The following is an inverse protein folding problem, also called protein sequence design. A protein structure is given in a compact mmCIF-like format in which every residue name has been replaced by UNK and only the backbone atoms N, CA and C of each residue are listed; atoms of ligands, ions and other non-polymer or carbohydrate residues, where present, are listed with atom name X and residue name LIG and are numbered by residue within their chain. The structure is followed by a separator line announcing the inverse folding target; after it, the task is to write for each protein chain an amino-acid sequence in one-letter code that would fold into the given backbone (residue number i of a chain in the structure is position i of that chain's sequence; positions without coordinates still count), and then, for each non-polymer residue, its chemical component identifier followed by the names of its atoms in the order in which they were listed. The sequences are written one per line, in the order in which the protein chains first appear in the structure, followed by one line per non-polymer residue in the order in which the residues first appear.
data_IF_516158029173
#
_entry.id   IF_516158029173
#
_cell.length_a   1.000
_cell.length_b   1.000
_cell.length_c   1.000
_cell.angle_alpha   90.00
_cell.angle_beta   90.00
_cell.angle_gamma   90.00
#
_symmetry.space_group_name_H-M   'P 1'
#
loop_
_entity.id
_entity.type
_entity.pdbx_description
1 polymer ?
#
# COMPACT_ATOMS: atom_id res chain seq x y z
N UNK A 1 -48.37 4.08 36.49
CA UNK A 1 -47.01 4.10 37.10
C UNK A 1 -46.66 2.68 36.37
N UNK A 2 -45.21 3.25 35.80
CA UNK A 2 -44.36 2.26 34.86
C UNK A 2 -44.21 3.44 33.72
N UNK A 3 -42.96 3.42 32.94
CA UNK A 3 -42.07 3.76 32.90
C UNK A 3 -41.27 4.52 31.85
N UNK A 4 -40.07 5.00 32.66
CA UNK A 4 -39.47 6.23 32.08
C UNK A 4 -38.24 5.18 31.27
N UNK A 5 -38.47 5.55 29.91
CA UNK A 5 -36.87 4.90 29.04
C UNK A 5 -35.86 5.91 28.90
N UNK A 6 -35.42 5.43 28.85
CA UNK A 6 -33.91 6.87 28.85
C UNK A 6 -33.29 6.37 27.04
N UNK A 7 -32.61 7.51 26.78
CA UNK A 7 -32.16 7.46 25.29
C UNK A 7 -30.56 6.49 25.22
N UNK A 8 -30.74 5.25 24.67
CA UNK A 8 -29.66 4.27 24.30
C UNK A 8 -28.49 4.88 24.16
N UNK A 9 -27.13 4.36 24.96
CA UNK A 9 -25.88 4.65 25.13
C UNK A 9 -25.25 4.48 23.53
N UNK A 10 -24.31 4.88 22.57
CA UNK A 10 -23.78 4.80 20.97
C UNK A 10 -22.76 3.97 21.84
N UNK A 11 -23.06 2.65 20.43
CA UNK A 11 -22.19 1.54 20.49
C UNK A 11 -20.26 1.72 20.34
N UNK A 12 -19.87 1.85 21.59
CA UNK A 12 -18.93 1.51 21.63
C UNK A 12 -17.39 1.58 20.73
N UNK A 13 -16.28 2.25 20.76
CA UNK A 13 -15.01 2.25 20.31
C UNK A 13 -13.99 0.88 20.33
N UNK A 14 -14.69 0.01 20.58
CA UNK A 14 -13.72 -1.71 21.37
C UNK A 14 -12.96 -1.84 20.38
N UNK A 15 -12.99 -1.86 19.05
CA UNK A 15 -12.69 -2.67 17.86
C UNK A 15 -11.28 -2.47 17.59
N UNK A 16 -10.40 -0.83 17.65
CA UNK A 16 -9.27 -0.42 17.12
C UNK A 16 -8.29 -1.18 18.09
N UNK A 17 -8.32 -1.41 19.58
CA UNK A 17 -7.12 -1.31 20.06
C UNK A 17 -7.01 -3.48 20.98
N UNK A 18 -7.50 -3.73 19.99
CA UNK A 18 -7.39 -5.69 20.19
C UNK A 18 -5.84 -5.98 19.46
N UNK A 19 -4.89 -6.67 19.91
CA UNK A 19 -4.01 -7.07 19.82
C UNK A 19 -4.02 -8.02 18.70
N UNK A 20 -2.67 -8.10 17.98
CA UNK A 20 -3.17 -8.78 17.25
C UNK A 20 -3.35 -10.91 17.56
N UNK A 21 -4.14 -10.88 16.77
CA UNK A 21 -5.08 -12.45 17.27
C UNK A 21 -3.93 -13.88 16.82
N UNK A 22 -4.51 -14.91 17.74
CA UNK A 22 -3.08 -15.93 16.87
C UNK A 22 -3.37 -16.39 15.36
N UNK A 23 -4.67 -16.03 14.82
CA UNK A 23 -5.07 -15.93 13.57
C UNK A 23 -4.35 -15.18 12.49
N UNK A 24 -4.19 -13.98 12.78
CA UNK A 24 -3.17 -13.31 12.32
C UNK A 24 -1.72 -13.69 12.26
N UNK A 25 -1.17 -14.26 13.48
CA UNK A 25 -0.05 -14.85 13.56
C UNK A 25 0.30 -15.86 12.29
N UNK A 26 -0.62 -16.70 12.45
CA UNK A 26 -0.82 -17.95 10.97
C UNK A 26 -0.73 -17.22 9.90
N UNK A 27 -1.20 -16.10 9.70
CA UNK A 27 -1.33 -15.48 8.32
C UNK A 27 0.11 -15.25 8.12
N UNK A 28 1.07 -14.38 8.84
CA UNK A 28 2.13 -13.89 9.06
C UNK A 28 3.28 -15.46 8.18
N UNK A 29 2.98 -16.04 9.53
CA UNK A 29 3.81 -17.29 9.18
C UNK A 29 3.54 -18.07 7.77
N UNK A 30 2.15 -17.98 7.14
CA UNK A 30 2.36 -18.44 5.86
C UNK A 30 2.80 -17.43 5.00
N UNK A 31 2.67 -15.90 5.34
CA UNK A 31 2.91 -15.23 3.91
C UNK A 31 4.70 -15.06 3.72
N UNK A 32 5.22 -15.32 5.17
CA UNK A 32 7.03 -15.73 5.15
C UNK A 32 6.96 -17.24 4.52
N UNK A 33 6.64 -18.31 4.41
CA UNK A 33 6.74 -19.18 3.86
C UNK A 33 6.34 -19.17 2.06
N UNK A 34 5.74 -18.27 2.16
CA UNK A 34 4.86 -17.59 0.49
C UNK A 34 6.49 -17.33 0.03
N UNK A 35 6.55 -16.00 0.29
CA UNK A 35 7.22 -15.44 0.24
C UNK A 35 8.65 -16.03 -0.07
N UNK A 36 9.13 -16.66 0.68
CA UNK A 36 10.69 -17.90 0.39
C UNK A 36 10.82 -18.26 -0.68
N UNK A 37 9.08 -19.11 -0.93
CA UNK A 37 9.23 -19.38 -1.99
C UNK A 37 9.10 -18.69 -3.29
N UNK A 38 8.33 -17.34 -3.23
CA UNK A 38 8.69 -16.59 -4.44
C UNK A 38 10.21 -15.97 -4.43
N UNK A 39 11.12 -15.92 -3.62
CA UNK A 39 12.26 -15.61 -4.09
C UNK A 39 12.95 -16.23 -4.46
N UNK A 40 12.64 -18.05 -4.10
CA UNK A 40 13.81 -18.83 -5.26
C UNK A 40 13.05 -18.63 -6.73
N UNK A 41 12.09 -18.64 -6.87
CA UNK A 41 11.07 -18.66 -8.19
C UNK A 41 12.01 -17.29 -9.03
N UNK A 42 11.63 -15.95 -8.25
CA UNK A 42 12.59 -14.67 -8.72
C UNK A 42 13.80 -14.92 -8.90
N UNK A 43 14.87 -15.83 -7.96
CA UNK A 43 16.26 -15.81 -8.49
C UNK A 43 16.57 -16.79 -9.28
N UNK A 44 15.53 -17.15 -10.03
CA UNK A 44 15.83 -18.31 -11.64
C UNK A 44 16.59 -17.24 -12.42
N UNK A 45 18.03 -17.79 -13.08
CA UNK A 45 18.83 -16.85 -14.19
C UNK A 45 17.87 -16.59 -14.93
N UNK A 46 16.99 -17.35 -15.51
CA UNK A 46 15.71 -17.68 -16.87
C UNK A 46 15.54 -16.25 -16.82
N UNK A 47 14.63 -16.11 -15.80
CA UNK A 47 13.97 -14.37 -15.74
C UNK A 47 14.50 -13.28 -16.13
N UNK A 48 15.72 -13.26 -16.63
CA UNK A 48 16.39 -12.38 -16.70
C UNK A 48 16.14 -11.31 -15.39
N UNK A 49 15.95 -11.04 -14.72
CA UNK A 49 15.66 -9.74 -13.97
C UNK A 49 17.03 -8.69 -13.64
N UNK A 50 16.60 -7.45 -14.18
CA UNK A 50 17.58 -6.57 -14.35
C UNK A 50 17.46 -6.03 -12.75
N UNK A 51 18.69 -5.64 -12.17
CA UNK A 51 19.12 -5.20 -11.10
C UNK A 51 18.73 -3.62 -11.09
N UNK A 52 17.28 -3.65 -11.04
CA UNK A 52 16.93 -1.91 -11.72
C UNK A 52 15.48 -2.05 -10.55
N UNK A 53 15.34 -1.14 -9.50
CA UNK A 53 14.58 -0.63 -8.97
C UNK A 53 13.36 -0.95 -9.68
N UNK A 54 12.15 -1.44 -9.40
CA UNK A 54 11.32 -2.15 -8.33
C UNK A 54 12.18 -3.62 -8.52
N UNK A 55 13.56 -3.83 -7.68
CA UNK A 55 14.12 -5.69 -7.99
C UNK A 55 13.51 -6.49 -7.25
N UNK A 56 12.54 -7.18 -7.96
CA UNK A 56 11.72 -8.05 -6.80
C UNK A 56 12.19 -9.02 -5.49
N UNK A 57 13.70 -9.84 -6.39
CA UNK A 57 14.09 -10.52 -5.19
C UNK A 57 14.69 -10.03 -3.87
N UNK A 58 14.91 -8.61 -4.18
CA UNK A 58 15.55 -8.01 -2.98
C UNK A 58 14.01 -7.78 -2.30
N UNK A 59 13.35 -6.92 -3.21
CA UNK A 59 12.35 -6.45 -2.32
C UNK A 59 11.29 -7.60 -1.51
N UNK A 60 11.17 -8.80 -1.67
CA UNK A 60 10.60 -9.93 -1.52
C UNK A 60 11.98 -10.61 0.08
N UNK A 61 12.64 -10.32 0.11
CA UNK A 61 13.76 -10.24 0.82
C UNK A 61 13.84 -9.67 1.80
N UNK A 62 13.65 -8.08 1.70
CA UNK A 62 13.34 -7.07 2.80
C UNK A 62 12.17 -7.32 3.04
N UNK A 63 11.47 -7.50 2.66
CA UNK A 63 9.55 -7.27 2.96
C UNK A 63 9.61 -8.98 4.00
N UNK A 64 10.50 -9.57 3.82
CA UNK A 64 9.88 -11.15 5.21
C UNK A 64 10.78 -10.78 5.86
N UNK A 65 12.16 -9.67 5.89
CA UNK A 65 13.29 -9.46 7.17
C UNK A 65 12.40 -8.33 8.07
N UNK A 66 11.77 -7.68 7.59
CA UNK A 66 11.08 -6.32 8.38
C UNK A 66 9.99 -7.07 8.88
N UNK A 67 9.18 -7.69 7.94
CA UNK A 67 7.63 -7.96 8.16
C UNK A 67 8.35 -8.93 9.78
N UNK A 68 9.08 -9.85 9.78
CA UNK A 68 9.80 -10.66 11.02
C UNK A 68 9.84 -9.29 12.38
N UNK A 69 10.66 -8.73 12.18
CA UNK A 69 10.88 -7.36 12.96
C UNK A 69 9.88 -7.15 13.73
N UNK A 70 9.04 -6.82 12.57
CA UNK A 70 7.71 -5.70 13.05
C UNK A 70 6.74 -6.70 14.02
N UNK A 71 6.26 -7.77 13.35
CA UNK A 71 6.11 -8.79 14.01
C UNK A 71 6.06 -9.43 15.08
N UNK A 72 8.08 -9.28 15.83
CA UNK A 72 8.91 -10.14 16.73
C UNK A 72 7.76 -9.90 18.51
N UNK A 73 7.45 -8.22 18.71
CA UNK A 73 6.52 -8.31 20.07
C UNK A 73 4.89 -9.33 20.60
N UNK A 74 4.90 -9.43 18.87
CA UNK A 74 3.68 -10.45 18.73
C UNK A 74 3.79 -12.02 18.86
N UNK A 75 4.93 -12.23 18.90
CA UNK A 75 5.33 -13.99 18.88
C UNK A 75 6.27 -14.61 20.10
N UNK A 76 5.81 -15.81 20.37
CA UNK A 76 6.06 -16.62 21.74
C UNK A 76 4.85 -17.01 23.04
N UNK A 77 5.27 -17.78 23.93
CA UNK A 77 4.38 -18.35 24.69
C UNK A 77 3.90 -17.17 26.06
N UNK A 78 5.39 -16.08 25.83
CA UNK A 78 4.64 -14.45 26.81
C UNK A 78 3.77 -13.56 25.76
N UNK A 79 2.95 -13.90 25.85
CA UNK A 79 1.83 -12.74 25.54
C UNK A 79 2.22 -11.56 27.07
N UNK A 80 2.81 -12.37 28.19
CA UNK A 80 2.81 -11.41 29.43
C UNK A 80 3.98 -10.45 29.27
N UNK A 81 4.60 -9.88 27.83
CA UNK A 81 5.27 -8.56 28.18
C UNK A 81 4.73 -7.47 27.48
N UNK A 82 3.33 -7.70 27.40
CA UNK A 82 2.07 -5.84 27.28
C UNK A 82 2.18 -5.26 26.50
N UNK A 83 3.00 -5.55 25.43
CA UNK A 83 3.17 -4.49 24.33
C UNK A 83 1.51 -4.18 23.73
N UNK A 84 1.25 -3.40 24.47
CA UNK A 84 -0.73 -2.88 23.69
C UNK A 84 0.04 -2.17 22.17
N UNK A 85 -0.82 -2.55 21.40
CA UNK A 85 -1.00 -2.12 20.21
C UNK A 85 -1.26 -0.36 20.44
N UNK A 86 -0.80 0.77 19.68
CA UNK A 86 -0.77 1.72 19.98
C UNK A 86 -1.35 2.37 18.76
N UNK A 87 -3.22 2.88 18.88
CA UNK A 87 -3.67 3.56 18.04
C UNK A 87 -4.47 2.42 17.02
N UNK A 88 -4.25 2.53 15.64
CA UNK A 88 -4.49 1.44 14.76
C UNK A 88 -3.33 0.61 14.35
N UNK A 89 -2.39 0.42 15.34
CA UNK A 89 -1.63 -0.47 14.72
C UNK A 89 -1.85 -1.73 14.21
N UNK A 90 -2.42 -2.53 15.30
CA UNK A 90 -3.00 -4.01 14.92
C UNK A 90 -4.28 -4.21 13.90
N UNK A 91 -4.79 -2.76 13.52
CA UNK A 91 -5.60 -2.81 12.01
C UNK A 91 -4.91 -2.58 10.95
N UNK A 92 -3.99 -1.44 11.07
CA UNK A 92 -2.92 -1.80 10.00
C UNK A 92 -2.38 -2.71 9.74
N UNK A 93 -1.48 -3.95 10.73
CA UNK A 93 -0.94 -4.98 10.74
C UNK A 93 -1.60 -6.16 9.77
N UNK A 94 -3.18 -6.07 10.68
CA UNK A 94 -3.80 -6.85 10.31
C UNK A 94 -4.34 -6.92 8.34
N UNK A 95 -4.60 -5.70 7.82
CA UNK A 95 -4.83 -4.87 6.41
C UNK A 95 -3.35 -5.02 5.84
N UNK A 96 -2.63 -4.95 6.02
CA UNK A 96 -0.81 -5.38 5.44
C UNK A 96 -0.86 -6.65 5.16
N UNK A 97 -0.70 -7.61 6.33
CA UNK A 97 -0.72 -9.04 6.36
C UNK A 97 -1.61 -9.60 5.15
N UNK A 98 -2.70 -9.39 5.25
CA UNK A 98 -3.75 -9.74 4.31
C UNK A 98 -3.28 -9.59 2.84
N UNK A 99 -3.50 -7.96 2.51
CA UNK A 99 -2.95 -7.96 1.50
C UNK A 99 -1.51 -8.32 0.90
N UNK A 100 -0.28 -8.10 1.70
CA UNK A 100 0.99 -8.63 1.49
C UNK A 100 1.06 -10.20 1.07
N UNK A 101 -0.26 -11.23 1.82
CA UNK A 101 -0.20 -12.97 1.79
C UNK A 101 -0.86 -12.76 0.01
N UNK A 102 -2.23 -11.88 -0.05
CA UNK A 102 -2.65 -11.99 -1.51
C UNK A 102 -1.93 -11.56 -2.61
N UNK A 103 -1.25 -10.55 -2.63
CA UNK A 103 -0.21 -10.08 -4.02
C UNK A 103 1.32 -11.42 -3.54
N UNK A 104 1.42 -11.57 -2.97
CA UNK A 104 2.51 -12.80 -3.22
C UNK A 104 1.55 -14.23 -3.78
N UNK A 105 0.08 -14.39 -2.96
CA UNK A 105 -0.44 -16.09 -3.18
C UNK A 105 -0.21 -15.70 -5.06
N UNK A 106 -0.71 -14.53 -5.58
CA UNK A 106 -0.88 -13.91 -6.92
C UNK A 106 0.37 -13.70 -7.82
N UNK A 107 1.42 -14.02 -6.85
CA UNK A 107 2.80 -13.67 -7.41
C UNK A 107 3.18 -15.19 -7.81
N UNK A 108 3.41 -16.37 -7.23
CA UNK A 108 3.59 -17.63 -7.30
C UNK A 108 2.53 -17.83 -8.35
N UNK A 109 0.82 -17.52 -8.80
CA UNK A 109 0.08 -18.29 -9.56
C UNK A 109 0.94 -17.15 -10.68
N UNK A 110 1.16 -16.40 -11.23
CA UNK A 110 1.56 -16.62 -12.44
C UNK A 110 3.12 -17.19 -12.97
N UNK A 111 4.07 -17.57 -11.82
CA UNK A 111 4.84 -18.42 -12.03
C UNK A 111 3.93 -19.75 -12.82
N UNK A 112 2.73 -20.27 -11.65
CA UNK A 112 2.70 -21.65 -12.05
C UNK A 112 1.73 -21.44 -13.46
N UNK A 113 1.05 -20.46 -13.65
CA UNK A 113 0.40 -20.37 -14.86
C UNK A 113 0.83 -19.72 -15.91
N UNK A 114 1.83 -18.94 -16.42
CA UNK A 114 2.84 -18.96 -17.53
C UNK A 114 3.61 -19.46 -17.55
N UNK A 115 3.98 -20.69 -16.73
CA UNK A 115 5.19 -21.52 -16.96
C UNK A 115 6.19 -20.97 -18.21
N UNK A 116 6.61 -21.56 -19.21
CA UNK A 116 7.76 -20.58 -20.00
C UNK A 116 7.02 -19.15 -20.07
N UNK A 117 6.05 -18.88 -20.47
CA UNK A 117 5.82 -17.68 -20.80
C UNK A 117 6.36 -16.87 -20.02
N UNK A 118 6.63 -16.80 -18.39
CA UNK A 118 6.73 -15.73 -17.17
C UNK A 118 8.63 -15.63 -17.70
N UNK A 119 8.90 -16.19 -18.63
CA UNK A 119 10.64 -15.95 -19.22
C UNK A 119 10.39 -15.12 -19.82
N UNK A 120 9.35 -15.12 -20.88
CA UNK A 120 9.32 -14.31 -22.04
C UNK A 120 9.00 -12.37 -21.39
N UNK A 121 10.38 -11.66 -21.88
CA UNK A 121 9.92 -10.54 -21.51
C UNK A 121 8.74 -9.55 -21.66
N UNK A 122 8.18 -9.71 -22.59
CA UNK A 122 7.20 -8.86 -23.67
C UNK A 122 5.84 -9.79 -23.21
N UNK A 123 5.57 -10.66 -22.93
CA UNK A 123 4.51 -11.41 -22.13
C UNK A 123 3.90 -10.71 -20.99
N UNK A 124 2.61 -11.28 -21.24
CA UNK A 124 1.50 -10.49 -20.27
C UNK A 124 1.85 -11.24 -19.14
N UNK A 125 2.47 -11.81 -18.51
CA UNK A 125 2.60 -12.76 -17.49
C UNK A 125 4.12 -11.99 -16.92
N UNK A 126 4.76 -11.58 -17.29
CA UNK A 126 6.18 -10.90 -17.46
C UNK A 126 5.88 -9.55 -17.29
N UNK A 127 4.86 -8.93 -17.66
CA UNK A 127 4.41 -7.56 -17.33
C UNK A 127 3.58 -7.48 -16.36
N UNK A 128 2.79 -8.40 -15.69
CA UNK A 128 1.61 -8.78 -14.84
C UNK A 128 3.07 -8.57 -13.29
N UNK A 129 4.02 -9.26 -13.65
CA UNK A 129 5.06 -9.63 -12.38
C UNK A 129 5.52 -8.18 -12.06
N UNK A 130 5.96 -7.30 -13.33
CA UNK A 130 6.53 -6.37 -13.18
C UNK A 130 5.83 -5.20 -12.13
N UNK A 131 4.34 -5.16 -12.08
CA UNK A 131 3.15 -4.37 -11.75
C UNK A 131 3.16 -4.90 -10.34
N UNK A 132 3.55 -6.11 -10.06
CA UNK A 132 3.34 -6.85 -8.64
C UNK A 132 5.11 -6.39 -8.10
N UNK A 133 5.49 -5.80 -8.74
CA UNK A 133 7.46 -5.75 -8.21
C UNK A 133 7.13 -4.53 -7.57
N UNK A 134 6.37 -3.36 -8.93
CA UNK A 134 5.74 -2.15 -7.77
C UNK A 134 5.57 -2.08 -6.86
N UNK A 135 4.23 -3.17 -7.03
CA UNK A 135 3.40 -3.34 -5.48
C UNK A 135 3.90 -3.57 -4.35
N UNK A 136 4.83 -4.34 -4.45
CA UNK A 136 6.20 -4.77 -3.52
C UNK A 136 6.67 -3.85 -2.95
N UNK A 137 7.48 -3.07 -3.83
CA UNK A 137 7.89 -1.40 -3.73
C UNK A 137 7.03 -0.58 -2.17
N UNK A 138 5.69 -0.86 -2.78
CA UNK A 138 4.76 0.00 -2.45
C UNK A 138 4.62 -0.12 -0.64
N UNK A 139 4.29 -0.89 -0.58
CA UNK A 139 4.09 -2.20 0.67
C UNK A 139 5.00 -2.15 1.11
N UNK A 140 6.68 -2.72 0.93
CA UNK A 140 7.60 -2.11 1.80
C UNK A 140 7.82 -0.99 2.13
N UNK A 141 7.57 -0.03 1.35
CA UNK A 141 8.39 1.48 1.94
C UNK A 141 7.00 1.94 2.81
N UNK A 142 5.65 1.45 2.29
CA UNK A 142 4.69 1.88 3.35
C UNK A 142 4.93 1.26 5.11
N UNK A 143 5.43 -0.23 5.09
CA UNK A 143 5.36 -0.69 6.40
C UNK A 143 7.10 -0.11 6.71
N UNK A 144 7.85 -0.02 6.01
CA UNK A 144 8.77 1.32 6.62
C UNK A 144 8.82 2.35 7.28
N UNK A 145 7.67 2.99 6.48
CA UNK A 145 7.30 4.42 7.03
C UNK A 145 5.93 4.45 8.35
N UNK A 146 5.68 3.16 8.60
CA UNK A 146 4.87 3.25 9.49
C UNK A 146 5.64 2.41 10.85
N UNK A 147 6.91 2.08 10.33
CA UNK A 147 7.36 1.43 11.60
C UNK A 147 9.12 1.77 11.43
N UNK A 148 9.37 3.31 11.66
CA UNK A 148 10.89 3.93 11.71
C UNK A 148 11.38 2.94 13.06
N UNK A 149 12.71 2.77 12.59
CA UNK A 149 13.96 1.99 14.06
C UNK A 149 12.61 0.88 14.34
N UNK A 150 11.66 0.14 13.74
CA UNK A 150 10.99 -1.19 14.10
C UNK A 150 9.63 -0.76 14.79
N UNK A 151 9.78 0.39 15.42
CA UNK A 151 8.37 1.00 16.40
C UNK A 151 7.52 1.65 15.36
N UNK A 152 6.04 1.30 15.78
CA UNK A 152 5.33 1.73 15.36
C UNK A 152 5.03 3.13 15.32
N UNK A 153 4.59 4.08 14.66
CA UNK A 153 4.93 5.52 14.48
C UNK A 153 3.58 6.09 13.14
N UNK A 154 2.74 4.77 12.92
CA UNK A 154 1.75 5.70 12.18
C UNK A 154 0.62 6.52 12.86
N UNK A 155 0.78 6.53 14.23
CA UNK A 155 -0.03 7.55 14.79
C UNK A 155 0.52 8.63 14.96
N UNK A 156 1.88 8.80 14.55
CA UNK A 156 2.67 10.30 14.57
C UNK A 156 3.28 10.73 13.43
N UNK A 157 2.79 10.16 12.35
CA UNK A 157 3.08 10.29 10.83
C UNK A 157 3.45 11.62 10.61
N UNK A 158 4.04 12.08 10.32
CA UNK A 158 3.90 13.95 9.67
C UNK A 158 3.87 13.90 7.89
N UNK A 159 2.45 14.00 7.52
CA UNK A 159 2.24 14.76 6.44
C UNK A 159 3.05 16.13 6.16
N UNK A 160 3.59 16.00 4.60
CA UNK A 160 4.51 17.18 4.50
C UNK A 160 4.00 18.18 4.26
N UNK A 161 2.88 18.23 3.37
CA UNK A 161 2.17 19.38 3.13
C UNK A 161 1.34 19.80 4.11
N UNK A 162 1.35 21.19 4.92
CA UNK A 162 0.66 22.12 5.56
C UNK A 162 -0.57 21.40 5.73
N UNK A 163 -1.28 22.10 4.22
CA UNK A 163 -2.61 22.28 4.20
C UNK A 163 -3.67 20.65 3.85
N UNK A 164 -2.76 19.57 3.94
CA UNK A 164 -2.79 18.23 3.44
C UNK A 164 -2.98 17.58 5.29
N UNK A 165 -1.80 17.84 5.89
CA UNK A 165 -1.43 17.88 7.42
C UNK A 165 -3.04 18.24 8.28
N UNK A 166 -3.62 19.64 8.17
CA UNK A 166 -4.50 19.73 8.94
C UNK A 166 -5.95 19.05 8.27
N UNK A 167 -6.10 18.50 6.80
CA UNK A 167 -6.97 18.02 6.97
C UNK A 167 -7.34 16.58 7.50
N UNK A 168 -6.40 16.01 6.79
CA UNK A 168 -5.87 14.25 7.68
C UNK A 168 -6.56 14.32 9.09
N UNK A 169 -5.79 15.13 10.01
CA UNK A 169 -5.89 15.52 11.38
C UNK A 169 -7.30 15.98 11.66
N UNK A 170 -8.11 16.74 10.85
CA UNK A 170 -9.38 17.49 11.51
C UNK A 170 -10.52 15.64 10.82
N UNK A 171 -10.13 15.30 9.82
CA UNK A 171 -11.09 13.99 9.58
C UNK A 171 -10.92 13.15 9.86
N UNK A 172 -9.58 12.53 10.23
CA UNK A 172 -9.23 11.34 10.90
C UNK A 172 -8.60 11.17 12.12
N UNK A 173 -8.15 12.09 12.38
CA UNK A 173 -7.11 12.25 14.07
C UNK A 173 -5.68 11.65 13.69
N UNK A 174 -5.48 10.85 14.59
CA UNK A 174 -4.09 10.24 14.68
C UNK A 174 -4.45 8.88 14.00
N UNK A 175 -5.47 8.58 13.25
CA UNK A 175 -5.09 7.05 12.45
C UNK A 175 -4.30 7.19 11.55
N UNK A 176 -3.81 6.21 11.18
CA UNK A 176 -2.73 5.86 10.57
C UNK A 176 -3.40 5.30 8.96
N UNK A 177 -4.37 4.61 8.65
CA UNK A 177 -4.96 3.98 7.64
C UNK A 177 -6.78 4.05 7.55
N UNK A 178 -7.63 4.34 6.79
CA UNK A 178 -9.13 4.58 6.99
C UNK A 178 -9.73 3.69 5.47
N UNK A 179 -10.53 3.41 5.76
CA UNK A 179 -11.24 2.68 4.32
C UNK A 179 -11.53 3.70 3.27
N UNK A 180 -11.14 3.67 1.86
CA UNK A 180 -11.32 4.11 0.61
C UNK A 180 -12.81 4.94 0.59
N UNK A 181 -14.18 4.06 0.84
CA UNK A 181 -15.29 5.43 1.17
C UNK A 181 -15.12 6.09 1.88
N UNK A 182 -14.59 5.38 3.32
CA UNK A 182 -14.12 7.15 4.50
C UNK A 182 -13.40 8.18 3.78
N UNK A 183 -12.59 7.61 3.55
CA UNK A 183 -11.57 8.67 2.99
C UNK A 183 -12.33 9.45 1.84
N UNK A 184 -12.95 8.85 0.73
CA UNK A 184 -13.27 9.68 -0.40
C UNK A 184 -14.69 10.61 0.27
N UNK A 185 -15.71 10.06 1.07
CA UNK A 185 -16.58 11.21 1.56
C UNK A 185 -15.90 12.08 1.77
N UNK A 186 -15.02 12.14 2.82
CA UNK A 186 -14.10 13.11 3.28
C UNK A 186 -13.19 14.30 2.85
N UNK A 187 -12.82 13.52 1.49
CA UNK A 187 -11.86 14.20 0.47
C UNK A 187 -12.78 15.05 -0.46
N UNK A 188 -13.90 14.51 -0.67
CA UNK A 188 -15.66 14.99 -1.45
C UNK A 188 -15.83 16.66 -0.95
N UNK A 189 -15.77 16.65 0.39
CA UNK A 189 -16.15 17.47 1.37
C UNK A 189 -15.18 18.95 0.96
N UNK A 190 -13.92 18.83 0.76
CA UNK A 190 -13.22 19.81 0.52
C UNK A 190 -12.64 19.85 -0.71
N UNK A 191 -12.44 18.93 -1.76
CA UNK A 191 -12.58 19.12 -3.45
C UNK A 191 -13.60 17.77 -3.87
N UNK A 192 -13.97 18.99 -4.87
CA UNK A 192 -14.80 18.60 -5.83
C UNK A 192 -14.23 17.75 -6.93
N UNK A 193 -15.10 16.74 -6.99
CA UNK A 193 -14.71 15.29 -7.63
C UNK A 193 -16.19 14.47 -7.92
N UNK A 194 -16.39 13.63 -9.36
CA UNK A 194 -17.45 13.25 -9.76
C UNK A 194 -17.72 11.69 -8.84
N UNK A 195 -18.54 11.14 -8.37
CA UNK A 195 -18.82 9.32 -8.56
C UNK A 195 -19.02 8.75 -9.31
N UNK A 196 -18.53 7.30 -9.46
CA UNK A 196 -17.79 6.50 -10.68
C UNK A 196 -16.75 6.76 -11.17
N UNK A 197 -16.46 7.10 -12.72
CA UNK A 197 -15.16 7.00 -12.49
C UNK A 197 -13.98 7.66 -12.74
N UNK A 198 -14.07 9.04 -12.62
CA UNK A 198 -13.39 9.65 -11.84
C UNK A 198 -12.86 9.53 -10.70
N UNK A 199 -13.83 8.73 -9.22
CA UNK A 199 -13.54 8.28 -8.07
C UNK A 199 -12.79 7.60 -8.14
N UNK A 200 -12.97 6.37 -9.45
CA UNK A 200 -12.29 4.71 -9.59
C UNK A 200 -10.59 5.38 -9.95
N UNK A 201 -10.67 6.32 -10.73
CA UNK A 201 -9.34 7.05 -11.70
C UNK A 201 -8.35 7.46 -10.08
N UNK A 202 -9.02 8.06 -9.17
CA UNK A 202 -8.57 8.70 -8.04
C UNK A 202 -7.85 7.56 -6.94
N UNK A 203 -8.85 6.52 -6.71
CA UNK A 203 -8.79 5.19 -6.27
C UNK A 203 -7.55 4.59 -6.36
N UNK A 204 -7.41 4.39 -7.73
CA UNK A 204 -6.51 3.88 -8.35
C UNK A 204 -5.34 4.57 -8.26
N UNK A 205 -4.55 5.61 -8.37
CA UNK A 205 -3.83 6.64 -8.25
C UNK A 205 -3.20 7.12 -6.79
N UNK A 206 -4.39 6.96 -5.23
CA UNK A 206 -3.88 6.94 -4.67
C UNK A 206 -3.63 5.51 -3.55
N UNK A 207 -4.31 4.69 -3.70
CA UNK A 207 -4.47 3.33 -3.08
C UNK A 207 -3.33 2.40 -3.94
N UNK A 208 -2.02 3.35 -3.63
CA UNK A 208 -0.64 2.37 -3.85
C UNK A 208 -0.29 0.79 -3.84
N UNK A 209 -1.09 0.16 -2.57
CA UNK A 209 -0.70 -1.29 -2.35
C UNK A 209 -1.94 -1.72 -2.67
N UNK A 210 -2.99 -0.90 -3.48
CA UNK A 210 -4.17 -1.63 -4.21
C UNK A 210 -4.93 -2.76 -3.01
N UNK A 211 -5.47 -2.04 -1.67
CA UNK A 211 -6.23 -2.50 -0.81
C UNK A 211 -7.55 -2.54 0.00
N UNK A 212 -7.68 -1.45 -0.61
CA UNK A 212 -9.13 -0.52 -0.34
C UNK A 212 -9.18 0.13 0.72
N UNK A 213 -7.99 0.21 0.83
CA UNK A 213 -7.44 1.51 2.18
C UNK A 213 -6.17 2.21 1.43
N UNK A 214 -6.82 3.54 2.55
CA UNK A 214 -5.48 4.74 2.31
C UNK A 214 -4.74 4.75 3.73
N UNK A 215 -3.77 5.04 3.75
CA UNK A 215 -3.06 5.03 4.54
C UNK A 215 -2.35 6.56 4.80
N UNK A 216 -1.95 7.15 5.76
CA UNK A 216 -1.46 8.34 5.54
C UNK A 216 -0.41 8.35 4.87
N UNK A 217 0.67 7.62 4.55
CA UNK A 217 1.88 7.37 4.21
C UNK A 217 1.10 7.84 2.30
N UNK A 218 0.03 7.09 2.00
CA UNK A 218 -0.22 6.91 0.65
C UNK A 218 -1.05 8.15 0.25
N UNK A 219 -1.35 9.01 1.15
CA UNK A 219 -2.21 10.52 1.25
C UNK A 219 -0.56 10.87 1.26
N UNK A 220 0.46 11.12 2.00
CA UNK A 220 1.49 12.05 1.90
C UNK A 220 2.06 12.08 0.60
N UNK A 221 2.17 11.18 -0.05
CA UNK A 221 2.83 10.75 -1.61
C UNK A 221 1.73 11.46 -2.22
N UNK A 222 0.76 10.66 -2.51
CA UNK A 222 -0.45 11.55 -3.08
C UNK A 222 -0.23 13.29 -3.10
N UNK A 223 -0.55 13.76 -1.72
CA UNK A 223 -0.51 15.30 -1.91
C UNK A 223 0.78 16.11 -2.35
N UNK A 224 1.76 15.42 -2.49
CA UNK A 224 3.29 15.46 -2.57
C UNK A 224 3.26 15.64 -3.97
N UNK A 225 2.91 14.88 -4.91
CA UNK A 225 2.56 14.70 -5.87
C UNK A 225 1.54 15.81 -7.00
N UNK A 226 0.56 15.90 -6.20
CA UNK A 226 0.14 16.88 -7.44
C UNK A 226 -0.41 18.35 -6.49
N UNK A 227 0.45 18.65 -5.74
CA UNK A 227 0.36 19.94 -5.30
C UNK A 227 0.04 21.04 -6.41
N UNK A 228 -0.07 22.41 -5.91
CA UNK A 228 -0.83 22.50 -4.19
C UNK A 228 -1.75 22.16 -3.82
N UNK A 229 -2.07 21.56 -2.63
CA UNK A 229 -3.29 21.34 -1.94
C UNK A 229 -4.41 21.85 -2.45
N UNK A 230 -4.87 23.52 -2.32
CA UNK A 230 -5.88 24.16 -2.74
C UNK A 230 -6.13 23.69 -4.28
N UNK A 231 -5.83 23.15 -5.46
CA UNK A 231 -6.01 22.78 -6.88
C UNK A 231 -5.95 21.34 -6.72
N UNK A 232 -5.58 20.40 -5.87
CA UNK A 232 -5.18 19.14 -5.42
C UNK A 232 -5.91 17.98 -6.76
N UNK A 233 -7.10 18.11 -7.12
CA UNK A 233 -7.49 17.03 -7.78
C UNK A 233 -7.40 17.94 -9.35
N UNK A 234 -7.42 19.11 -9.35
CA UNK A 234 -7.58 19.50 -10.31
C UNK A 234 -6.01 19.11 -11.35
N UNK A 235 -5.07 19.30 -10.30
CA UNK A 235 -3.70 19.10 -10.78
C UNK A 235 -3.65 17.79 -10.98
N UNK A 236 -4.00 16.43 -10.28
CA UNK A 236 -4.13 15.47 -10.80
C UNK A 236 -5.20 15.18 -11.91
N UNK A 237 -6.03 15.59 -11.94
CA UNK A 237 -6.93 15.47 -13.54
C UNK A 237 -5.59 16.09 -14.59
N UNK A 238 -5.28 16.80 -14.79
CA UNK A 238 -4.08 17.72 -15.79
C UNK A 238 -3.06 16.74 -16.04
N UNK A 239 -2.46 16.29 -14.95
CA UNK A 239 -1.16 15.89 -14.48
C UNK A 239 -1.10 13.90 -15.19
N UNK A 240 -2.31 13.46 -14.80
CA UNK A 240 -2.37 12.02 -14.44
C UNK A 240 -3.58 11.43 -15.01
N UNK A 241 -4.95 12.32 -15.20
CA UNK A 241 -6.09 11.78 -16.24
C UNK A 241 -5.51 12.39 -17.32
N UNK A 242 -5.38 13.21 -17.80
CA UNK A 242 -5.43 13.89 -19.15
C UNK A 242 -4.32 13.70 -19.80
N UNK A 243 -3.15 14.10 -19.24
CA UNK A 243 -1.53 14.53 -19.67
C UNK A 243 -1.18 12.95 -20.51
N UNK A 244 -0.96 13.31 -22.03
CA UNK A 244 -0.60 11.65 -22.50
C UNK A 244 0.89 11.34 -22.53
N UNK A 245 1.67 12.13 -21.27
CA UNK A 245 3.16 11.69 -21.20
C UNK A 245 2.91 11.23 -20.22
N UNK A 246 1.59 10.82 -18.82
CA UNK A 246 1.33 10.44 -17.70
C UNK A 246 1.64 8.42 -17.98
N UNK A 247 2.53 8.12 -17.51
CA UNK A 247 2.09 6.83 -17.28
C UNK A 247 2.49 5.74 -16.11
N UNK A 248 1.06 5.56 -15.63
CA UNK A 248 1.27 4.61 -14.61
C UNK A 248 1.42 3.70 -14.49
N UNK A 249 2.24 3.10 -13.32
CA UNK A 249 2.73 1.68 -13.02
C UNK A 249 3.98 1.69 -14.10
N UNK A 250 4.53 2.43 -14.38
CA UNK A 250 6.09 2.15 -15.16
C UNK A 250 7.46 2.07 -14.39
N UNK A 251 8.52 1.23 -14.21
CA UNK A 251 9.80 1.12 -14.40
C UNK A 251 10.50 2.27 -14.95
N UNK A 252 11.83 2.01 -14.32
CA UNK A 252 13.22 3.05 -14.71
C UNK A 252 13.37 2.42 -16.27
N UNK A 253 13.27 1.23 -16.54
CA UNK A 253 14.02 0.68 -17.43
C UNK A 253 12.89 0.26 -18.76
N UNK A 254 11.65 0.62 -18.44
CA UNK A 254 10.41 0.79 -19.98
C UNK A 254 10.32 1.66 -20.00
N UNK A 255 10.31 3.21 -19.22
CA UNK A 255 10.43 4.25 -19.35
C UNK A 255 11.77 4.49 -20.57
N UNK A 256 12.79 3.66 -20.41
CA UNK A 256 14.35 3.98 -20.97
C UNK A 256 13.71 3.49 -22.35
N UNK A 257 13.10 1.55 -22.32
CA UNK A 257 12.56 1.17 -23.41
C UNK A 257 11.79 2.02 -24.49
N UNK A 258 10.54 2.41 -23.85
CA UNK A 258 9.95 3.19 -24.18
C UNK A 258 10.36 4.53 -24.96
N UNK A 259 11.27 5.51 -24.60
CA UNK A 259 12.40 6.47 -25.01
C UNK A 259 12.72 6.45 -26.05
N UNK A 260 13.50 4.77 -26.08
CA UNK A 260 14.56 4.23 -27.42
C UNK A 260 14.05 4.47 -28.44
N UNK A 261 12.48 4.33 -28.79
CA UNK A 261 11.83 4.95 -30.12
C UNK A 261 11.88 6.58 -30.69
N UNK A 262 12.37 7.58 -29.94
CA UNK A 262 12.23 9.03 -29.64
C UNK A 262 13.73 9.54 -29.93
N UNK A 263 14.80 8.37 -30.07
CA UNK A 263 15.89 9.24 -29.45
C UNK A 263 16.83 9.57 -30.85
N UNK A 264 15.56 10.39 -32.11
CA UNK A 264 16.19 11.02 -33.44
C UNK A 264 14.76 12.21 -32.53
N UNK A 265 14.55 12.81 -32.03
CA UNK A 265 13.32 13.64 -31.30
C UNK A 265 13.57 14.41 -30.13
N UNK A 266 14.43 15.13 -30.09
CA UNK A 266 14.64 16.13 -28.64
C UNK A 266 13.74 16.42 -28.40
N UNK A 267 13.46 16.42 -26.92
CA UNK A 267 12.09 16.76 -26.05
C UNK A 267 10.98 16.09 -26.09
N UNK A 268 11.34 14.55 -26.54
CA UNK A 268 10.05 13.74 -26.38
C UNK A 268 10.63 12.76 -24.78
#
# INVERSE_FOLDING_TARGET
MMAAAGPGASLSPKLSSQPPTGGDRRLVDKALRRLDKLRELCTNPRLGLRNSPPYLPDLVSETATLLTEVWKPYRGPKVASGQVPRGDEAKYLRIHIRNLLDKTDRALMLFKEGREKIFEETSSHRRNLTKLSLLFSHMLWELRAMFPGGSFQGDTYRVTKTEAAAFWMQSFGNKCIVQWNRFKEQLQSVHAFEEGMESMALKSTIDLTCNDHISVFEFDIFTRLFQPWSSLIRNWNQLAVTHPGYMAFLTYDQVIARLENYLHRPGR
#
